data_IF_812585471926
#
_entry.id   IF_812585471926
#
_cell.length_a   1.000
_cell.length_b   1.000
_cell.length_c   1.000
_cell.angle_alpha   90.00
_cell.angle_beta   90.00
_cell.angle_gamma   90.00
#
_symmetry.space_group_name_H-M   'P 1'
#
loop_
_entity.id
_entity.type
_entity.pdbx_description
1 polymer ?
#
# COMPACT_ATOMS: atom_id res chain seq x y z
N UNK A 1 2.97 -18.29 31.83
CA UNK A 1 2.35 -17.11 30.93
C UNK A 1 3.33 -15.89 29.83
N UNK A 2 3.36 -16.86 28.67
CA UNK A 2 4.39 -15.83 27.95
C UNK A 2 3.73 -14.34 27.92
N UNK A 3 4.44 -12.98 28.44
CA UNK A 3 3.91 -11.81 27.82
C UNK A 3 4.54 -11.63 26.84
N UNK A 4 3.70 -11.59 25.48
CA UNK A 4 3.62 -11.18 24.21
C UNK A 4 4.63 -9.72 24.55
N UNK A 5 5.79 -9.59 23.83
CA UNK A 5 6.16 -7.87 23.73
C UNK A 5 4.41 -6.85 23.13
N UNK A 6 5.25 -5.66 23.48
CA UNK A 6 4.32 -5.00 23.53
C UNK A 6 3.96 -4.18 21.97
N UNK A 7 2.97 -4.56 21.23
CA UNK A 7 3.03 -4.21 20.26
C UNK A 7 3.15 -2.07 19.95
N UNK A 8 4.15 -1.82 19.16
CA UNK A 8 4.04 -0.29 19.41
C UNK A 8 3.26 -0.15 18.18
N UNK A 9 2.48 0.53 18.52
CA UNK A 9 1.50 1.42 17.45
C UNK A 9 1.99 2.50 16.51
N UNK A 10 1.75 1.77 15.16
CA UNK A 10 3.13 3.28 13.91
C UNK A 10 1.92 4.09 14.10
N UNK A 11 3.07 5.58 14.13
CA UNK A 11 2.29 6.63 13.84
C UNK A 11 1.51 6.50 12.10
N UNK A 12 0.54 7.28 12.06
CA UNK A 12 0.25 7.31 10.72
C UNK A 12 0.14 9.25 10.41
N UNK A 13 0.64 9.17 9.42
CA UNK A 13 1.19 10.55 8.79
C UNK A 13 0.31 11.27 7.75
N UNK A 14 -0.29 10.64 7.18
CA UNK A 14 -1.24 10.85 6.21
C UNK A 14 -0.93 10.14 4.62
N UNK A 15 0.10 9.05 5.08
CA UNK A 15 -0.16 8.37 3.22
C UNK A 15 -1.50 7.41 3.03
N UNK A 16 -1.75 7.86 1.98
CA UNK A 16 -3.27 7.10 1.82
C UNK A 16 -2.74 5.18 1.52
N UNK A 17 -1.87 4.69 1.22
CA UNK A 17 -1.54 3.66 1.18
C UNK A 17 -0.48 3.05 2.69
N UNK A 18 -1.03 3.34 3.90
CA UNK A 18 -0.44 3.27 5.11
C UNK A 18 -1.94 3.17 5.77
N UNK A 19 -3.06 3.90 5.31
CA UNK A 19 -4.21 4.07 5.90
C UNK A 19 -4.65 2.80 6.53
N UNK A 20 -4.75 1.97 5.81
CA UNK A 20 -6.18 0.40 6.17
C UNK A 20 -4.88 -0.25 7.35
N UNK A 21 -4.05 -0.47 7.36
CA UNK A 21 -2.60 -0.77 7.94
C UNK A 21 -3.00 -0.41 9.28
N UNK A 22 -2.77 1.26 9.03
CA UNK A 22 -3.28 2.14 10.73
C UNK A 22 -4.26 1.86 10.87
N UNK A 23 -5.58 1.92 10.37
CA UNK A 23 -6.78 1.96 10.64
C UNK A 23 -7.03 0.59 11.86
N UNK A 24 -6.67 -0.30 11.09
CA UNK A 24 -6.55 -1.47 11.57
C UNK A 24 -6.10 -2.25 12.86
N UNK A 25 -5.00 -1.53 13.08
CA UNK A 25 -4.05 -1.49 14.20
C UNK A 25 -4.69 -1.05 15.23
N UNK A 26 -5.09 0.35 15.21
CA UNK A 26 -5.62 1.45 15.78
C UNK A 26 -6.78 0.75 16.59
N UNK A 27 -8.09 0.09 15.25
CA UNK A 27 -9.51 -0.58 16.02
C UNK A 27 -8.99 -1.63 16.84
N UNK A 28 -7.83 -2.64 16.36
CA UNK A 28 -7.60 -3.96 17.23
C UNK A 28 -7.07 -3.58 18.61
N UNK A 29 -6.21 -2.75 18.83
CA UNK A 29 -5.06 -1.83 19.98
C UNK A 29 -6.70 -1.06 20.70
N UNK A 30 -7.22 0.01 20.56
CA UNK A 30 -7.35 0.94 21.37
C UNK A 30 -9.05 1.45 21.01
N UNK A 31 -9.27 1.16 19.65
CA UNK A 31 -10.92 1.09 19.41
C UNK A 31 -11.85 -0.22 20.07
N UNK A 32 -11.63 -1.29 20.02
CA UNK A 32 -12.55 -1.87 20.05
C UNK A 32 -11.91 -2.73 21.96
N UNK A 33 -11.34 -1.53 22.58
CA UNK A 33 -11.26 -1.33 23.73
C UNK A 33 -11.97 -0.70 24.67
N UNK A 34 -13.30 -1.39 25.20
CA UNK A 34 -14.05 -1.09 26.14
C UNK A 34 -13.93 -0.73 27.78
N UNK A 35 -12.79 -0.71 28.00
CA UNK A 35 -11.94 0.16 28.97
C UNK A 35 -11.62 1.45 29.01
N UNK A 36 -11.70 1.95 27.63
CA UNK A 36 -11.50 3.52 27.35
C UNK A 36 -12.58 4.02 27.02
N UNK A 37 -12.70 5.26 27.44
CA UNK A 37 -13.87 6.58 27.46
C UNK A 37 -13.37 6.91 25.72
N UNK A 38 -14.43 7.33 24.91
CA UNK A 38 -13.97 8.05 23.82
C UNK A 38 -12.80 9.21 23.59
N UNK A 39 -12.94 10.08 24.94
CA UNK A 39 -11.73 11.07 24.90
C UNK A 39 -10.49 10.30 25.23
N UNK A 40 -10.41 9.37 25.65
CA UNK A 40 -8.89 8.64 26.19
C UNK A 40 -8.73 7.93 24.40
N UNK A 41 -9.34 7.59 23.89
CA UNK A 41 -9.30 7.06 22.23
C UNK A 41 -8.90 8.41 21.35
N UNK A 42 -9.45 9.49 21.76
CA UNK A 42 -9.35 10.91 20.81
C UNK A 42 -7.47 10.89 21.11
N UNK A 43 -7.04 11.15 22.14
CA UNK A 43 -6.44 10.93 22.83
C UNK A 43 -5.15 10.16 22.42
N UNK A 44 -5.07 8.98 22.34
CA UNK A 44 -4.12 7.99 21.72
C UNK A 44 -4.24 8.09 19.85
N UNK A 45 -5.54 8.63 19.21
CA UNK A 45 -5.41 8.96 18.36
C UNK A 45 -4.82 9.68 17.46
N UNK A 46 -4.50 11.32 18.42
CA UNK A 46 -4.02 12.14 18.15
C UNK A 46 -2.60 12.29 18.50
N UNK A 47 -1.91 10.84 19.55
CA UNK A 47 -0.89 11.30 19.61
C UNK A 47 0.17 10.26 18.42
N UNK A 48 -0.92 9.00 17.84
CA UNK A 48 -0.25 8.47 16.88
C UNK A 48 -0.37 9.24 15.49
N UNK A 49 -0.97 10.53 15.53
CA UNK A 49 -1.43 10.78 14.33
C UNK A 49 -0.07 12.10 14.13
N UNK A 50 0.35 11.98 12.87
CA UNK A 50 1.50 13.43 12.10
C UNK A 50 1.51 14.33 11.13
N UNK A 51 1.79 14.88 10.84
CA UNK A 51 1.58 15.84 9.74
C UNK A 51 0.38 16.16 9.06
N UNK A 52 -0.15 15.65 7.66
CA UNK A 52 -1.75 16.02 7.42
C UNK A 52 -2.44 15.31 8.39
N UNK A 53 -1.89 14.05 8.44
CA UNK A 53 -3.23 13.00 9.27
C UNK A 53 -3.64 14.01 10.58
N UNK A 54 -2.57 14.26 11.37
CA UNK A 54 -2.77 15.11 12.46
C UNK A 54 -3.61 16.59 12.45
N UNK A 55 -3.18 17.31 11.34
CA UNK A 55 -3.75 18.35 10.40
C UNK A 55 -5.28 18.15 10.43
N UNK A 56 -5.87 17.39 10.26
CA UNK A 56 -7.35 16.73 9.91
C UNK A 56 -8.20 16.92 10.47
N UNK A 57 -7.52 16.63 12.02
CA UNK A 57 -8.20 16.54 13.65
C UNK A 57 -8.20 17.65 13.99
N UNK A 58 -7.33 18.40 13.84
CA UNK A 58 -6.38 19.57 14.95
C UNK A 58 -7.68 20.63 15.21
N UNK A 59 -8.51 21.05 14.74
CA UNK A 59 -9.25 21.72 14.89
C UNK A 59 -10.65 21.04 15.99
N UNK A 60 -10.43 20.02 16.14
CA UNK A 60 -11.74 19.06 17.00
C UNK A 60 -11.40 19.54 18.53
N UNK A 61 -12.53 19.93 19.30
CA UNK A 61 -11.59 19.73 21.24
C UNK A 61 -11.72 18.22 21.45
N UNK A 62 -10.85 18.09 22.47
CA UNK A 62 -10.87 16.86 22.91
C UNK A 62 -11.98 16.96 23.91
N UNK A 63 -13.56 16.26 23.62
CA UNK A 63 -14.89 15.28 24.06
C UNK A 63 -14.50 14.48 23.58
N UNK A 64 -15.64 13.43 24.08
CA UNK A 64 -16.57 12.16 23.67
C UNK A 64 -16.83 12.33 22.55
N UNK A 65 -17.90 13.31 21.89
CA UNK A 65 -18.45 13.59 20.97
C UNK A 65 -17.42 13.58 19.55
N UNK A 66 -16.75 14.42 19.99
CA UNK A 66 -15.27 14.49 18.85
C UNK A 66 -14.91 13.18 18.21
N UNK A 67 -14.86 11.92 19.27
CA UNK A 67 -14.10 10.69 19.10
C UNK A 67 -14.29 10.23 17.56
N UNK A 68 -15.82 10.12 17.24
CA UNK A 68 -16.29 9.66 16.02
C UNK A 68 -15.89 10.82 15.23
N UNK A 69 -16.50 11.93 15.16
CA UNK A 69 -16.42 12.82 14.34
C UNK A 69 -14.79 12.65 13.70
N UNK A 70 -13.67 12.58 14.61
CA UNK A 70 -12.42 12.46 14.29
C UNK A 70 -12.16 11.79 13.05
N UNK A 71 -12.58 10.25 13.53
CA UNK A 71 -12.53 9.10 12.71
C UNK A 71 -13.08 9.17 11.56
N UNK A 72 -14.08 9.53 11.86
CA UNK A 72 -15.13 9.97 10.55
C UNK A 72 -14.45 10.70 9.38
N UNK A 73 -14.03 12.14 9.57
CA UNK A 73 -12.80 12.80 8.73
C UNK A 73 -11.80 12.13 8.44
N UNK A 74 -11.03 11.27 9.35
CA UNK A 74 -10.00 10.42 8.79
C UNK A 74 -9.88 9.63 7.88
N UNK A 75 -11.39 9.08 7.97
CA UNK A 75 -11.75 7.79 6.87
C UNK A 75 -12.58 8.38 5.60
N UNK A 76 -12.85 9.58 5.64
CA UNK A 76 -13.39 10.57 4.67
C UNK A 76 -12.51 10.49 3.68
N UNK A 77 -11.08 10.87 4.02
CA UNK A 77 -10.02 11.70 3.58
C UNK A 77 -8.86 10.45 3.34
N UNK A 78 -8.98 9.31 4.11
CA UNK A 78 -8.03 8.58 3.93
C UNK A 78 -8.26 6.99 3.34
N UNK A 79 -10.13 6.89 3.58
CA UNK A 79 -10.20 5.15 2.98
C UNK A 79 -11.25 5.40 1.46
N UNK A 80 -10.57 6.62 1.41
CA UNK A 80 -10.49 6.48 -0.41
C UNK A 80 -10.24 5.75 -1.14
N UNK A 81 -10.76 4.78 -1.76
CA UNK A 81 -10.39 2.85 -2.56
C UNK A 81 -9.34 3.94 -3.38
N UNK A 82 -9.86 4.80 -4.01
CA UNK A 82 -9.63 5.03 -5.46
C UNK A 82 -8.09 5.98 -5.33
N UNK A 83 -8.31 6.81 -4.57
CA UNK A 83 -6.92 7.66 -3.72
C UNK A 83 -5.52 6.54 -3.69
N UNK A 84 -6.18 5.27 -2.81
CA UNK A 84 -5.31 4.48 -2.38
C UNK A 84 -4.59 3.63 -3.91
N UNK A 85 -5.92 3.45 -4.70
CA UNK A 85 -5.02 2.70 -6.17
C UNK A 85 -4.84 3.52 -6.83
N UNK A 86 -4.69 4.58 -7.10
CA UNK A 86 -3.75 5.79 -7.90
C UNK A 86 -2.61 5.79 -7.24
N UNK A 87 -2.41 5.64 -5.42
CA UNK A 87 -0.94 6.08 -5.03
C UNK A 87 -0.12 4.96 -5.48
N UNK A 88 -0.67 3.77 -5.44
CA UNK A 88 0.02 2.35 -5.92
C UNK A 88 0.30 2.16 -7.48
N UNK A 89 -0.45 2.75 -8.24
CA UNK A 89 -0.30 3.12 -9.69
C UNK A 89 0.62 4.02 -9.88
N UNK A 90 0.59 4.88 -9.56
CA UNK A 90 1.36 6.25 -9.25
C UNK A 90 3.27 5.46 -9.05
N UNK A 91 2.88 5.21 -7.97
CA UNK A 91 4.18 4.68 -7.76
C UNK A 91 4.55 3.26 -8.29
N UNK A 92 4.17 2.68 -9.04
CA UNK A 92 4.48 1.82 -10.21
C UNK A 92 4.86 2.44 -11.11
N UNK A 93 4.10 3.61 -11.78
CA UNK A 93 5.08 4.33 -13.12
C UNK A 93 6.08 4.99 -12.82
N UNK A 94 6.09 5.30 -11.45
CA UNK A 94 7.59 5.92 -11.18
C UNK A 94 8.75 5.39 -10.92
N UNK A 95 8.58 4.03 -10.96
CA UNK A 95 9.67 3.58 -10.69
C UNK A 95 11.00 3.69 -12.31
N UNK A 96 11.81 3.78 -11.71
CA UNK A 96 13.27 4.02 -12.49
C UNK A 96 13.62 2.90 -13.51
N UNK A 97 14.20 3.32 -14.91
CA UNK A 97 14.36 2.09 -15.84
C UNK A 97 15.82 1.28 -15.91
N UNK A 98 16.14 0.22 -15.60
CA UNK A 98 17.54 -0.42 -15.18
C UNK A 98 18.05 -0.63 -17.04
N UNK A 99 18.91 -0.39 -17.49
CA UNK A 99 19.52 -0.29 -18.56
C UNK A 99 20.40 -1.74 -18.81
N UNK A 100 21.08 -2.04 -17.32
CA UNK A 100 22.43 -2.63 -17.47
C UNK A 100 21.87 -4.25 -16.52
N UNK A 101 21.54 -5.10 -17.54
CA UNK A 101 20.95 -6.50 -16.74
C UNK A 101 22.11 -7.00 -16.03
N UNK A 102 23.58 -6.65 -15.64
CA UNK A 102 24.62 -6.83 -14.92
C UNK A 102 23.94 -6.47 -12.99
N UNK A 103 23.54 -4.92 -13.37
CA UNK A 103 23.11 -4.49 -12.35
C UNK A 103 21.78 -5.37 -11.53
N UNK A 104 21.94 -6.27 -11.43
CA UNK A 104 20.93 -7.77 -10.31
C UNK A 104 20.35 -7.36 -9.56
N UNK A 105 20.85 -6.34 -8.18
CA UNK A 105 20.39 -5.63 -7.43
C UNK A 105 19.22 -4.96 -7.16
N UNK A 106 19.41 -4.06 -8.52
CA UNK A 106 18.62 -3.13 -8.79
C UNK A 106 17.21 -3.49 -9.63
N UNK A 107 17.38 -4.45 -10.39
CA UNK A 107 16.39 -5.37 -10.74
C UNK A 107 15.94 -6.24 -9.60
N UNK A 108 16.13 -6.50 -8.62
CA UNK A 108 15.86 -7.23 -7.34
C UNK A 108 14.97 -5.77 -6.64
N UNK A 109 15.60 -4.90 -6.77
CA UNK A 109 14.72 -4.12 -5.92
C UNK A 109 13.54 -3.93 -6.53
N UNK A 110 13.60 -3.62 -8.32
CA UNK A 110 12.40 -3.09 -8.75
C UNK A 110 11.46 -4.26 -8.82
N UNK A 111 11.62 -5.17 -9.05
CA UNK A 111 10.78 -6.69 -9.01
C UNK A 111 10.04 -6.75 -7.24
N UNK A 112 10.86 -6.51 -6.53
CA UNK A 112 10.19 -6.39 -4.79
C UNK A 112 9.32 -5.13 -4.85
N UNK A 113 9.81 -4.01 -5.42
CA UNK A 113 8.77 -2.55 -5.17
C UNK A 113 7.80 -3.26 -6.23
N UNK A 114 7.36 -3.64 -7.26
CA UNK A 114 6.70 -4.16 -7.95
C UNK A 114 5.20 -5.05 -7.82
N UNK A 115 5.89 -5.89 -6.98
CA UNK A 115 5.88 -7.12 -6.69
C UNK A 115 4.36 -6.78 -5.38
N UNK A 116 5.52 -5.96 -4.33
CA UNK A 116 4.28 -5.09 -3.69
C UNK A 116 3.35 -4.23 -4.16
N UNK A 117 2.97 -3.42 -5.23
CA UNK A 117 2.16 -2.75 -5.51
C UNK A 117 1.14 -3.91 -6.29
N UNK A 118 1.46 -4.76 -6.71
CA UNK A 118 0.31 -5.90 -7.33
C UNK A 118 -0.15 -6.24 -5.71
N UNK A 119 0.19 -6.53 -5.04
CA UNK A 119 -0.40 -7.54 -4.20
C UNK A 119 -1.00 -6.35 -2.99
N UNK A 120 -0.77 -5.36 -3.22
CA UNK A 120 -1.84 -4.42 -2.44
C UNK A 120 -2.79 -4.10 -3.16
N UNK A 121 -2.81 -3.84 -5.07
CA UNK A 121 -3.52 -4.02 -5.68
C UNK A 121 -4.56 -4.80 -5.48
N UNK A 122 -4.01 -6.22 -5.66
CA UNK A 122 -5.33 -7.03 -5.47
C UNK A 122 -5.98 -7.13 -3.50
N UNK A 123 -5.25 -6.93 -2.35
CA UNK A 123 -6.03 -6.47 -1.46
C UNK A 123 -7.03 -5.73 -1.59
N UNK A 124 -7.30 -4.53 -2.21
CA UNK A 124 -8.31 -3.46 -2.54
C UNK A 124 -8.93 -4.06 -3.43
N UNK A 125 -8.80 -5.44 -3.79
CA UNK A 125 -9.67 -6.35 -4.87
C UNK A 125 -9.97 -5.45 -6.23
N UNK A 126 -8.82 -5.07 -6.82
CA UNK A 126 -8.24 -4.60 -8.22
C UNK A 126 -7.32 -5.49 -8.77
N UNK A 127 -8.48 -6.39 -10.02
CA UNK A 127 -7.94 -7.67 -10.85
C UNK A 127 -6.40 -7.31 -11.46
N UNK A 128 -5.62 -7.70 -11.60
CA UNK A 128 -4.80 -7.58 -12.60
C UNK A 128 -4.80 -7.45 -14.02
N UNK A 129 -6.19 -7.98 -14.45
CA UNK A 129 -6.77 -8.52 -15.53
C UNK A 129 -7.22 -6.69 -16.16
N UNK A 130 -7.41 -5.70 -15.06
CA UNK A 130 -8.30 -4.14 -15.10
C UNK A 130 -7.00 -3.52 -15.59
N UNK A 131 -5.87 -3.69 -15.13
CA UNK A 131 -4.44 -2.96 -15.32
C UNK A 131 -3.44 -3.64 -16.26
N UNK A 132 -3.33 -4.81 -16.29
CA UNK A 132 -2.37 -5.47 -16.77
C UNK A 132 -1.89 -5.38 -18.32
N UNK A 133 -2.97 -5.37 -19.02
CA UNK A 133 -2.68 -4.62 -20.26
C UNK A 133 -2.02 -2.95 -20.55
N UNK A 134 -1.89 -2.32 -19.49
CA UNK A 134 -1.81 -0.86 -19.55
C UNK A 134 -0.27 -1.24 -18.99
N UNK A 135 0.13 -1.72 -18.24
CA UNK A 135 1.13 -1.58 -17.29
C UNK A 135 2.29 -2.77 -17.38
N UNK A 136 2.14 -4.10 -18.09
CA UNK A 136 2.81 -5.11 -18.50
C UNK A 136 3.54 -4.14 -19.75
N UNK A 137 3.53 -3.44 -20.81
CA UNK A 137 4.10 -2.67 -21.79
C UNK A 137 4.59 -1.41 -21.16
N UNK A 138 4.27 -0.61 -20.15
CA UNK A 138 5.30 0.13 -19.10
C UNK A 138 6.31 -0.83 -18.86
N UNK A 139 6.00 -2.26 -17.55
CA UNK A 139 7.18 -2.64 -17.25
C UNK A 139 8.10 -3.02 -18.40
N UNK A 140 7.98 -3.32 -19.79
CA UNK A 140 8.63 -3.81 -20.49
C UNK A 140 9.57 -2.89 -20.87
N UNK A 141 9.28 -1.70 -20.66
CA UNK A 141 10.42 -0.33 -21.27
C UNK A 141 10.74 -0.29 -19.69
N UNK A 142 10.86 -0.45 -18.46
CA UNK A 142 11.42 -0.33 -17.50
C UNK A 142 12.39 -1.36 -17.31
N UNK A 143 12.71 -2.52 -18.07
CA UNK A 143 13.78 -3.72 -17.68
C UNK A 143 14.56 -3.59 -18.64
N UNK A 144 15.58 -4.02 -18.41
CA UNK A 144 16.59 -4.32 -20.03
C UNK A 144 16.13 -4.99 -20.87
N UNK A 145 16.32 -4.69 -22.13
CA UNK A 145 15.98 -5.04 -23.12
C UNK A 145 15.97 -6.99 -23.56
N UNK A 146 17.15 -7.07 -22.94
CA UNK A 146 17.54 -8.67 -22.77
C UNK A 146 16.58 -9.69 -21.97
N UNK A 147 16.16 -9.31 -20.98
CA UNK A 147 15.21 -9.54 -19.73
C UNK A 147 13.99 -9.58 -20.37
N UNK A 148 13.40 -8.19 -21.36
CA UNK A 148 12.20 -8.23 -22.01
C UNK A 148 12.08 -9.25 -23.30
N UNK A 149 12.84 -9.67 -23.42
CA UNK A 149 13.05 -10.54 -24.91
C UNK A 149 12.46 -11.91 -24.08
N UNK A 150 13.37 -11.99 -22.97
CA UNK A 150 13.19 -13.71 -22.08
C UNK A 150 11.78 -13.53 -21.67
N UNK A 151 11.12 -12.85 -21.18
CA UNK A 151 9.80 -12.56 -20.32
C UNK A 151 8.78 -12.77 -21.68
N UNK A 152 9.08 -12.13 -23.19
CA UNK A 152 8.09 -12.54 -24.48
C UNK A 152 8.13 -13.70 -24.78
N UNK A 153 8.92 -14.23 -24.87
CA UNK A 153 9.16 -15.67 -25.12
C UNK A 153 8.77 -16.45 -24.40
N UNK A 154 8.74 -16.45 -23.20
CA UNK A 154 8.25 -17.28 -22.17
C UNK A 154 6.07 -16.85 -22.37
N UNK A 155 6.03 -15.64 -22.49
CA UNK A 155 4.83 -15.76 -22.49
C UNK A 155 4.14 -15.62 -23.92
N UNK A 156 4.73 -15.98 -25.39
CA UNK A 156 4.03 -16.80 -26.51
C UNK A 156 3.46 -18.40 -26.31
N UNK A 157 4.18 -18.89 -25.10
CA UNK A 157 3.98 -19.92 -24.60
C UNK A 157 2.82 -20.25 -23.62
N UNK A 158 1.77 -19.06 -22.93
CA UNK A 158 0.82 -19.23 -22.03
C UNK A 158 0.00 -19.08 -22.77
N UNK A 159 -0.89 -19.63 -23.09
CA UNK A 159 -2.50 -19.10 -23.65
C UNK A 159 -3.25 -18.05 -23.07
N UNK A 160 -2.94 -17.34 -22.31
CA UNK A 160 -3.74 -16.67 -21.16
C UNK A 160 -3.31 -15.27 -21.38
N UNK A 161 -3.86 -14.25 -21.33
CA UNK A 161 -3.96 -12.70 -21.41
C UNK A 161 -2.87 -12.37 -20.43
N UNK A 162 -1.72 -11.56 -20.81
CA UNK A 162 -0.92 -11.06 -20.30
C UNK A 162 -1.00 -10.96 -18.72
N UNK A 163 -0.91 -11.37 -17.27
CA UNK A 163 -0.87 -11.06 -15.88
C UNK A 163 0.22 -10.76 -15.46
N UNK A 164 0.42 -9.66 -14.53
CA UNK A 164 1.63 -9.06 -13.48
C UNK A 164 2.21 -10.01 -12.82
N UNK A 165 0.82 -11.24 -12.28
CA UNK A 165 1.98 -12.41 -11.65
C UNK A 165 2.62 -13.19 -12.40
N UNK A 166 2.23 -13.56 -13.56
CA UNK A 166 2.97 -14.46 -14.86
C UNK A 166 4.32 -13.67 -14.59
N UNK A 167 4.43 -12.26 -15.01
CA UNK A 167 5.15 -11.55 -15.41
C UNK A 167 6.71 -11.78 -14.50
N UNK A 168 5.72 -11.48 -13.03
CA UNK A 168 6.46 -11.70 -12.01
C UNK A 168 7.44 -13.05 -11.38
N UNK A 169 6.33 -14.38 -12.04
CA UNK A 169 6.98 -15.37 -11.52
C UNK A 169 8.34 -15.78 -12.52
N UNK A 170 8.05 -15.07 -13.71
CA UNK A 170 9.35 -14.99 -14.66
C UNK A 170 10.48 -14.55 -14.05
N UNK A 171 10.63 -13.14 -13.87
CA UNK A 171 11.25 -12.64 -13.00
C UNK A 171 12.35 -12.92 -11.46
N UNK A 172 11.18 -14.26 -11.47
CA UNK A 172 11.86 -14.80 -10.35
C UNK A 172 13.16 -15.90 -10.18
N UNK A 173 13.24 -16.41 -11.50
CA UNK A 173 13.56 -17.76 -12.55
C UNK A 173 15.07 -17.05 -12.60
#
# INVERSE_FOLDING_TARGET
>A
MVKLPSLKLQSFDGRPELWQTFYENFTCSIDSNDGLSPIQKLTYLRNLLKGQALSTITGLAFTNDNYNIAINLLKEKYENKQLVISSHMGTFLSIENVYNIKNIVTLCTIYDKIEIQVRSLENLGVDSRQYGPLLIPVLMQKVPEDLALLISREFVNVADCWSMKTVLSILKK
#
